data_IF_558161048577
#
_entry.id   IF_558161048577
#
_cell.length_a   1.000
_cell.length_b   1.000
_cell.length_c   1.000
_cell.angle_alpha   90.00
_cell.angle_beta   90.00
_cell.angle_gamma   90.00
#
_symmetry.space_group_name_H-M   'P 1'
#
loop_
_entity.id
_entity.type
_entity.pdbx_description
1 polymer ?
#
# COMPACT_ATOMS: atom_id res chain seq x y z
N UNK A 1 10.43 -7.10 14.53
CA UNK A 1 10.12 -6.82 15.42
C UNK A 1 10.54 -5.75 15.24
N UNK A 2 10.28 -4.47 15.76
CA UNK A 2 10.36 -2.76 15.52
C UNK A 2 11.79 -2.32 16.03
N UNK A 3 12.38 -3.37 17.00
CA UNK A 3 13.79 -3.33 17.25
C UNK A 3 14.82 -4.01 16.32
N UNK A 4 14.68 -4.76 15.56
CA UNK A 4 15.17 -5.44 14.61
C UNK A 4 15.24 -4.06 13.22
N UNK A 5 13.91 -3.63 13.10
CA UNK A 5 13.88 -2.55 11.52
C UNK A 5 14.80 -1.55 12.24
N UNK A 6 15.08 -0.97 13.43
CA UNK A 6 15.71 -0.13 14.24
C UNK A 6 17.46 -0.32 14.13
N UNK A 7 17.67 -1.27 14.16
CA UNK A 7 18.99 -1.60 14.44
C UNK A 7 19.24 -1.70 13.15
N UNK A 8 18.50 -1.85 12.05
CA UNK A 8 19.23 -2.25 10.69
C UNK A 8 18.71 -1.46 9.25
N UNK A 9 18.12 -0.40 9.49
CA UNK A 9 17.84 0.89 9.18
C UNK A 9 19.58 1.58 9.09
N UNK A 10 19.82 1.68 7.48
CA UNK A 10 20.73 2.46 7.38
C UNK A 10 20.53 3.99 6.91
N UNK A 11 21.23 5.29 7.80
CA UNK A 11 20.70 6.41 6.80
C UNK A 11 22.35 6.53 6.31
N UNK A 12 21.88 7.16 4.90
CA UNK A 12 23.70 7.15 3.78
C UNK A 12 23.39 8.81 3.32
N UNK A 13 24.34 9.44 4.02
CA UNK A 13 24.27 10.75 3.50
C UNK A 13 25.55 11.09 2.29
N UNK A 14 25.03 12.02 1.56
CA UNK A 14 26.44 12.84 1.14
C UNK A 14 27.43 13.43 1.62
N UNK A 15 28.94 13.48 1.64
CA UNK A 15 29.71 13.19 2.72
C UNK A 15 30.13 12.33 3.63
N UNK A 16 29.24 11.35 3.72
CA UNK A 16 29.36 10.37 4.41
C UNK A 16 31.25 9.61 4.18
N UNK A 17 31.64 9.51 5.69
CA UNK A 17 33.20 8.81 5.72
C UNK A 17 33.10 6.96 5.74
N UNK A 18 32.85 6.64 4.81
CA UNK A 18 32.61 4.62 4.56
C UNK A 18 33.03 4.47 3.06
N UNK A 19 33.58 3.27 3.08
CA UNK A 19 34.16 2.89 1.88
C UNK A 19 33.25 1.92 1.29
N UNK A 20 33.36 1.52 0.16
CA UNK A 20 32.63 1.11 -0.92
C UNK A 20 32.68 -0.32 -0.27
N UNK A 21 33.04 -1.17 0.47
CA UNK A 21 33.67 -2.14 1.11
C UNK A 21 33.15 -2.48 2.41
N UNK A 22 33.00 -1.49 3.07
CA UNK A 22 31.82 -1.58 4.30
C UNK A 22 30.92 -1.29 4.05
N UNK A 23 30.47 -0.18 3.33
CA UNK A 23 28.71 -0.53 2.77
C UNK A 23 28.27 -1.70 1.69
N UNK A 24 29.66 -2.24 1.16
CA UNK A 24 28.96 -3.43 0.75
C UNK A 24 28.91 -4.33 1.70
N UNK A 25 29.29 -4.58 3.20
CA UNK A 25 29.48 -5.46 3.85
C UNK A 25 28.21 -5.44 4.67
N UNK A 26 27.94 -4.06 4.85
CA UNK A 26 26.49 -3.69 5.62
C UNK A 26 25.26 -4.06 4.88
N UNK A 27 25.06 -4.15 3.05
CA UNK A 27 24.38 -4.31 2.68
C UNK A 27 24.20 -5.92 2.52
N UNK A 28 25.16 -6.61 2.32
CA UNK A 28 24.97 -8.19 2.18
C UNK A 28 24.50 -8.47 3.49
N UNK A 29 24.65 -7.49 4.63
CA UNK A 29 24.09 -8.03 6.06
C UNK A 29 22.70 -7.73 5.98
N UNK A 30 22.42 -6.97 5.69
CA UNK A 30 21.13 -6.17 5.59
C UNK A 30 20.58 -7.64 4.30
N UNK A 31 20.65 -8.18 3.79
CA UNK A 31 20.26 -8.83 2.81
C UNK A 31 20.18 -8.59 1.21
N UNK A 32 20.78 -7.28 1.03
CA UNK A 32 20.79 -7.37 -0.25
C UNK A 32 21.40 -7.82 -1.10
N UNK A 33 21.19 -8.80 -2.41
CA UNK A 33 21.93 -9.03 -3.51
C UNK A 33 22.82 -8.34 -4.23
N UNK A 34 24.16 -8.62 -4.34
CA UNK A 34 25.06 -7.83 -5.20
C UNK A 34 24.80 -8.77 -6.96
N UNK A 35 24.47 -8.06 -7.88
CA UNK A 35 24.42 -8.20 -9.15
C UNK A 35 25.21 -7.58 -9.65
N UNK A 36 25.11 -7.70 -11.35
CA UNK A 36 26.08 -6.99 -12.49
C UNK A 36 25.23 -5.71 -12.69
N UNK A 37 23.86 -5.59 -12.55
CA UNK A 37 23.16 -4.64 -12.78
C UNK A 37 21.57 -4.56 -11.85
N UNK A 38 21.27 -3.52 -11.57
CA UNK A 38 19.96 -3.91 -10.49
C UNK A 38 19.31 -3.27 -11.47
N UNK A 39 17.93 -4.21 -11.02
CA UNK A 39 16.93 -4.02 -11.53
C UNK A 39 15.31 -3.94 -11.10
N UNK A 40 15.87 -4.72 -9.57
CA UNK A 40 14.53 -4.57 -8.51
C UNK A 40 15.18 -4.47 -7.38
N UNK A 41 14.00 -4.18 -6.66
CA UNK A 41 14.05 -3.95 -4.89
C UNK A 41 15.08 -4.96 -4.31
N UNK A 42 15.89 -4.42 -3.66
CA UNK A 42 17.03 -5.39 -2.33
C UNK A 42 18.14 -6.09 -3.19
N UNK A 43 18.59 -5.37 -4.72
CA UNK A 43 20.01 -5.48 -5.38
C UNK A 43 20.51 -4.33 -5.15
N UNK A 44 22.11 -4.17 -5.27
CA UNK A 44 22.84 -3.60 -5.91
C UNK A 44 24.39 -3.72 -6.54
N UNK A 45 24.79 -2.77 -6.94
CA UNK A 45 25.78 -3.54 -7.90
C UNK A 45 26.86 -2.18 -7.42
N UNK A 46 28.02 -3.18 -7.75
CA UNK A 46 29.71 -1.54 -7.91
C UNK A 46 29.90 -2.27 -8.84
N UNK A 47 30.45 -0.73 -9.61
CA UNK A 47 31.79 -0.14 -10.81
C UNK A 47 32.69 0.61 -10.35
N UNK A 48 33.91 0.13 -10.30
CA UNK A 48 34.66 1.14 -9.98
C UNK A 48 34.20 1.72 -8.60
N UNK A 49 34.28 3.42 -8.60
CA UNK A 49 33.75 4.36 -7.66
C UNK A 49 32.26 3.96 -7.47
N UNK A 50 31.60 3.75 -8.59
CA UNK A 50 30.20 3.97 -8.04
C UNK A 50 30.05 2.23 -7.41
N UNK A 51 28.23 3.03 -6.74
CA UNK A 51 27.70 1.69 -6.29
C UNK A 51 26.23 2.27 -6.44
N UNK A 52 25.43 1.30 -7.28
CA UNK A 52 24.15 1.44 -7.30
C UNK A 52 23.58 0.57 -6.40
N UNK A 53 22.15 1.05 -6.34
CA UNK A 53 21.37 -0.12 -5.02
C UNK A 53 19.37 0.69 -5.56
N UNK A 54 19.26 -0.64 -5.31
CA UNK A 54 17.63 -0.01 -5.04
C UNK A 54 17.07 -0.51 -3.59
N UNK A 55 16.45 0.61 -2.79
CA UNK A 55 16.16 -0.08 -1.58
C UNK A 55 14.69 -0.23 -1.47
N UNK A 56 14.72 -1.31 -0.22
CA UNK A 56 13.15 -1.91 -0.51
C UNK A 56 12.35 -0.38 0.23
N UNK A 57 11.03 -0.31 -0.09
CA UNK A 57 10.14 0.50 0.02
C UNK A 57 11.02 1.60 -0.87
N UNK A 58 12.07 2.20 -1.59
CA UNK A 58 12.04 3.46 -2.67
C UNK A 58 11.38 2.80 -3.89
N UNK A 59 10.60 4.65 -4.34
CA UNK A 59 10.32 4.28 -5.57
C UNK A 59 11.26 4.50 -6.58
N UNK A 60 12.60 4.87 -6.56
CA UNK A 60 13.75 4.67 -7.72
C UNK A 60 14.83 4.22 -6.54
N UNK A 61 15.95 3.87 -7.80
CA UNK A 61 17.23 3.25 -7.34
C UNK A 61 18.24 4.65 -7.23
N UNK A 62 19.08 4.37 -6.60
CA UNK A 62 20.34 5.37 -6.04
C UNK A 62 21.68 4.82 -6.88
N UNK A 63 22.05 5.78 -7.10
CA UNK A 63 23.48 5.85 -7.67
C UNK A 63 24.27 6.47 -6.43
N UNK A 64 25.20 5.98 -5.80
CA UNK A 64 26.70 7.15 -4.75
C UNK A 64 27.41 6.80 -5.96
N UNK A 65 27.87 8.05 -5.92
CA UNK A 65 29.36 7.99 -6.43
C UNK A 65 30.58 8.16 -5.41
N UNK A 66 31.96 7.71 -4.92
CA UNK A 66 32.95 7.44 -4.08
C UNK A 66 33.75 8.32 -4.40
N UNK A 67 34.50 9.14 -3.99
CA UNK A 67 35.79 9.60 -3.59
C UNK A 67 36.64 9.23 -2.74
N UNK A 68 37.06 8.37 -2.90
CA UNK A 68 38.30 7.51 -1.58
C UNK A 68 37.01 6.78 -0.92
N UNK A 69 37.43 7.30 0.42
CA UNK A 69 36.19 6.83 1.33
C UNK A 69 35.58 7.72 1.66
N UNK A 70 34.53 8.79 0.92
CA UNK A 70 33.98 9.49 0.78
C UNK A 70 32.79 9.70 -0.13
N UNK A 71 31.40 9.46 0.62
CA UNK A 71 30.11 9.42 -0.52
C UNK A 71 30.38 11.12 -1.27
N UNK A 72 30.52 11.57 -2.39
CA UNK A 72 30.76 12.57 -3.19
C UNK A 72 29.24 13.03 -3.74
N UNK A 73 28.27 12.17 -4.38
CA UNK A 73 27.29 12.22 -4.43
C UNK A 73 26.27 11.12 -4.17
N UNK A 74 25.11 11.65 -3.85
CA UNK A 74 23.47 10.11 -4.47
C UNK A 74 22.79 11.15 -5.60
N UNK A 75 22.77 9.91 -6.40
CA UNK A 75 22.13 10.28 -7.56
C UNK A 75 20.56 9.54 -7.40
N UNK A 76 19.67 9.48 -7.95
CA UNK A 76 18.50 8.88 -8.40
C UNK A 76 18.66 8.40 -10.06
N UNK A 77 18.93 7.08 -10.56
CA UNK A 77 18.70 6.82 -11.60
C UNK A 77 17.34 5.68 -12.01
N UNK A 78 17.35 5.90 -13.71
CA UNK A 78 16.10 5.06 -14.23
C UNK A 78 16.72 3.36 -14.72
N UNK A 79 15.67 3.03 -13.68
CA UNK A 79 16.26 1.35 -13.86
C UNK A 79 15.96 0.62 -15.86
N UNK A 80 15.57 1.54 -16.53
CA UNK A 80 15.31 0.82 -17.77
C UNK A 80 16.35 1.68 -19.03
N UNK A 81 16.73 2.95 -18.75
CA UNK A 81 17.70 3.15 -19.40
C UNK A 81 19.61 3.84 -18.58
N UNK A 82 19.35 3.02 -17.51
CA UNK A 82 20.52 3.05 -16.58
C UNK A 82 21.01 4.82 -16.31
N UNK A 83 20.14 5.98 -16.88
CA UNK A 83 20.23 7.41 -16.66
C UNK A 83 20.21 8.06 -15.81
N UNK A 84 21.22 8.85 -15.11
CA UNK A 84 21.36 9.25 -13.78
C UNK A 84 20.24 10.68 -14.00
N UNK A 85 19.62 10.80 -12.88
CA UNK A 85 18.82 11.86 -12.85
C UNK A 85 18.94 12.56 -12.04
N UNK A 86 18.19 12.71 -10.46
CA UNK A 86 18.01 13.96 -9.37
C UNK A 86 19.30 13.68 -8.46
N UNK A 87 19.84 14.91 -8.36
CA UNK A 87 20.40 14.86 -6.83
C UNK A 87 19.87 14.56 -5.93
N UNK A 88 20.14 14.13 -4.41
CA UNK A 88 19.36 13.76 -3.26
C UNK A 88 20.69 14.42 -2.50
N UNK A 89 20.26 14.22 -1.35
CA UNK A 89 21.28 14.77 0.13
C UNK A 89 21.48 13.22 1.09
N UNK A 90 20.33 12.70 1.11
CA UNK A 90 20.29 11.61 2.10
C UNK A 90 19.14 10.17 0.96
N UNK A 91 19.39 9.02 1.97
CA UNK A 91 18.80 8.05 1.58
C UNK A 91 18.37 6.79 2.83
N UNK A 92 17.18 6.64 3.02
CA UNK A 92 17.04 5.44 4.23
C UNK A 92 17.03 4.26 3.47
N UNK A 93 17.95 3.28 4.19
CA UNK A 93 17.50 1.69 3.64
C UNK A 93 17.31 0.87 4.70
N UNK A 94 16.11 0.56 4.41
CA UNK A 94 15.23 -0.53 5.24
C UNK A 94 16.18 -1.99 4.65
N UNK A 95 16.63 -2.96 5.73
CA UNK A 95 16.96 -4.33 5.19
C UNK A 95 16.19 -5.23 4.25
N UNK A 96 17.08 -5.86 3.18
CA UNK A 96 16.66 -6.29 2.13
C UNK A 96 15.34 -7.74 2.67
N UNK A 97 15.30 -7.84 3.85
CA UNK A 97 13.97 -8.78 4.62
C UNK A 97 13.67 -8.53 5.72
N UNK A 98 12.58 -8.85 6.00
CA UNK A 98 12.09 -8.77 7.37
C UNK A 98 12.61 -9.57 8.59
N UNK A 99 13.54 -10.20 8.36
CA UNK A 99 14.41 -11.03 9.17
C UNK A 99 15.72 -11.02 9.07
N UNK A 100 16.25 -11.45 10.27
CA UNK A 100 17.76 -11.47 10.08
C UNK A 100 18.71 -12.85 9.22
N UNK A 101 19.27 -12.47 8.32
CA UNK A 101 20.07 -13.74 7.79
C UNK A 101 21.72 -13.65 8.08
N UNK A 102 21.88 -12.80 8.53
CA UNK A 102 23.15 -12.90 9.53
C UNK A 102 23.50 -14.34 9.72
N UNK A 103 24.46 -14.67 10.26
CA UNK A 103 25.20 -15.87 11.44
C UNK A 103 24.68 -16.25 12.36
N UNK A 104 24.16 -15.04 13.05
CA UNK A 104 23.45 -15.12 14.29
C UNK A 104 22.01 -15.23 14.08
N UNK A 105 21.40 -14.49 13.20
CA UNK A 105 19.84 -15.19 12.69
C UNK A 105 19.85 -16.46 12.25
N UNK A 106 20.57 -17.05 11.53
CA UNK A 106 20.65 -18.61 11.36
C UNK A 106 20.57 -19.15 12.52
N UNK A 107 21.63 -18.76 12.96
CA UNK A 107 22.51 -19.97 14.44
C UNK A 107 20.47 -20.01 15.15
N UNK A 108 19.81 -18.69 15.66
CA UNK A 108 18.81 -18.58 16.11
C UNK A 108 17.89 -19.66 15.61
N UNK A 109 16.94 -19.28 13.66
CA UNK A 109 16.36 -20.37 13.09
C UNK A 109 16.54 -21.55 13.67
N UNK A 110 18.17 -22.58 13.42
CA UNK A 110 18.54 -23.62 13.49
C UNK A 110 17.84 -24.01 15.13
N UNK A 111 18.51 -23.57 16.13
CA UNK A 111 18.04 -23.50 17.43
C UNK A 111 16.18 -23.64 17.59
N UNK A 112 15.54 -22.64 17.19
CA UNK A 112 14.04 -22.90 17.03
C UNK A 112 13.12 -23.84 16.01
N UNK A 113 14.11 -23.90 14.89
CA UNK A 113 13.45 -25.09 14.04
C UNK A 113 13.69 -26.48 14.75
N UNK A 114 14.61 -26.88 15.22
CA UNK A 114 14.97 -27.85 16.37
C UNK A 114 13.77 -28.23 17.07
N UNK A 115 13.65 -26.69 17.96
CA UNK A 115 12.66 -27.19 18.96
C UNK A 115 11.05 -27.39 18.42
N UNK A 116 10.36 -26.90 17.37
CA UNK A 116 9.18 -26.50 16.93
C UNK A 116 9.01 -28.07 16.23
N UNK A 117 10.20 -28.69 15.11
CA UNK A 117 10.31 -29.67 14.13
C UNK A 117 10.69 -31.10 14.87
N UNK A 118 10.52 -32.00 15.45
CA UNK A 118 10.86 -32.99 15.96
C UNK A 118 11.74 -34.10 15.11
N UNK A 119 11.61 -33.89 13.88
CA UNK A 119 11.98 -34.37 12.82
C UNK A 119 12.58 -33.97 12.09
N UNK A 120 14.01 -33.63 11.57
CA UNK A 120 14.62 -32.62 11.01
C UNK A 120 15.13 -34.11 9.64
N UNK A 121 14.36 -34.01 8.70
CA UNK A 121 15.56 -35.15 7.42
C UNK A 121 16.83 -34.61 7.10
N UNK A 122 17.62 -35.39 6.84
CA UNK A 122 18.90 -35.05 6.43
C UNK A 122 19.20 -34.98 5.17
N UNK A 123 18.49 -34.66 3.98
CA UNK A 123 18.30 -34.42 2.74
C UNK A 123 18.59 -32.45 2.34
N UNK A 124 19.41 -32.88 1.70
CA UNK A 124 20.10 -31.14 1.68
C UNK A 124 19.02 -30.27 1.22
N UNK A 125 18.05 -31.05 0.39
CA UNK A 125 16.85 -29.91 0.18
C UNK A 125 15.75 -29.62 1.47
N UNK A 126 15.83 -30.09 2.46
CA UNK A 126 15.21 -29.67 3.30
C UNK A 126 15.32 -28.41 4.29
N UNK A 127 14.11 -27.91 3.94
CA UNK A 127 14.34 -26.36 4.73
C UNK A 127 15.34 -26.04 5.73
N UNK A 128 15.17 -26.27 6.42
CA UNK A 128 16.58 -26.82 7.61
C UNK A 128 17.73 -26.37 6.92
N UNK A 129 18.16 -27.20 6.07
CA UNK A 129 19.57 -27.33 5.67
C UNK A 129 20.05 -26.06 4.68
N UNK A 130 19.28 -25.96 3.91
CA UNK A 130 19.17 -24.61 2.80
C UNK A 130 19.04 -23.10 3.77
N UNK A 131 18.25 -23.31 4.85
CA UNK A 131 18.56 -21.99 5.79
C UNK A 131 19.69 -21.47 6.22
N UNK A 132 20.04 -23.11 6.82
CA UNK A 132 21.28 -22.88 7.44
C UNK A 132 22.52 -23.17 7.00
N UNK A 133 22.59 -22.66 5.05
CA UNK A 133 23.61 -22.57 4.32
C UNK A 133 23.34 -21.23 3.98
N UNK A 134 22.62 -20.65 4.43
CA UNK A 134 22.76 -19.23 4.41
C UNK A 134 21.48 -19.01 2.45
N UNK A 135 20.44 -20.36 1.93
CA UNK A 135 19.83 -20.30 1.06
C UNK A 135 18.41 -19.94 1.17
N UNK A 136 18.03 -18.92 0.86
CA UNK A 136 16.76 -18.64 1.42
C UNK A 136 16.04 -18.60 0.25
N UNK A 137 15.01 -19.56 0.28
CA UNK A 137 14.10 -19.84 -1.06
C UNK A 137 12.70 -19.31 -1.23
N UNK A 138 12.32 -18.86 -2.52
CA UNK A 138 10.84 -18.43 -2.16
C UNK A 138 9.60 -18.83 -0.81
N UNK A 139 9.21 -18.30 -0.26
CA UNK A 139 8.37 -18.45 1.07
C UNK A 139 8.86 -18.84 1.73
N UNK A 140 10.14 -18.50 2.17
CA UNK A 140 10.88 -18.39 3.57
C UNK A 140 10.34 -17.62 4.92
N UNK A 141 9.37 -17.07 4.57
CA UNK A 141 8.67 -15.91 5.15
C UNK A 141 7.34 -16.58 6.04
N UNK A 142 7.10 -17.79 5.84
CA UNK A 142 6.26 -18.93 6.51
C UNK A 142 7.24 -19.48 7.77
N UNK A 143 8.15 -19.23 7.60
CA UNK A 143 9.06 -19.62 8.81
C UNK A 143 9.67 -18.94 9.82
N UNK A 144 9.39 -17.47 9.19
CA UNK A 144 9.95 -16.14 9.86
C UNK A 144 9.76 -16.02 11.02
N UNK A 145 8.64 -16.55 11.95
CA UNK A 145 9.19 -16.02 13.57
C UNK A 145 9.86 -17.63 14.19
N UNK A 146 10.74 -18.00 13.40
CA UNK A 146 12.16 -19.23 14.32
C UNK A 146 13.08 -18.36 13.56
N UNK A 147 13.06 -16.88 13.68
CA UNK A 147 14.03 -16.37 13.10
C UNK A 147 14.13 -15.49 14.44
N UNK A 148 12.91 -15.22 15.15
CA UNK A 148 12.88 -13.89 16.30
C UNK A 148 12.67 -14.99 17.42
N UNK A 149 12.97 -14.17 18.81
CA UNK A 149 12.29 -14.69 20.20
C UNK A 149 11.02 -14.51 20.52
N UNK A 150 10.30 -13.17 19.55
CA UNK A 150 8.66 -12.50 19.74
C UNK A 150 8.95 -11.71 18.05
N UNK A 151 7.58 -12.06 17.75
CA UNK A 151 6.90 -11.74 16.87
C UNK A 151 6.57 -9.88 17.04
N UNK A 152 6.45 -9.48 16.42
CA UNK A 152 5.84 -8.05 16.24
C UNK A 152 4.65 -8.14 14.87
N UNK A 153 3.44 -7.16 15.55
CA UNK A 153 2.15 -6.74 14.54
C UNK A 153 2.16 -5.47 14.27
N UNK A 154 1.32 -5.79 13.51
CA UNK A 154 1.44 -3.97 12.66
C UNK A 154 0.52 -2.69 13.97
N UNK A 155 0.27 -3.21 15.05
CA UNK A 155 -0.02 -2.63 16.25
C UNK A 155 0.99 -2.14 16.95
N UNK A 156 2.43 -3.17 16.78
CA UNK A 156 4.21 -2.47 17.32
C UNK A 156 4.38 -1.00 17.01
N UNK A 157 3.66 -0.85 15.41
CA UNK A 157 4.31 0.31 14.91
C UNK A 157 3.90 1.37 15.07
N UNK A 158 1.92 1.66 15.44
CA UNK A 158 0.98 2.84 14.94
C UNK A 158 0.98 3.21 16.45
N UNK A 159 1.22 4.51 16.57
CA UNK A 159 0.83 5.45 17.44
C UNK A 159 -0.01 4.96 18.40
N UNK A 160 -0.24 5.22 19.38
CA UNK A 160 -1.46 5.29 20.53
C UNK A 160 -2.40 5.73 19.94
N UNK A 161 -2.61 6.80 19.31
CA UNK A 161 -3.50 7.81 19.24
C UNK A 161 -4.07 7.39 17.24
N UNK A 162 -3.70 6.52 16.68
CA UNK A 162 -4.43 6.02 15.69
C UNK A 162 -5.73 5.92 15.58
N UNK A 163 -6.24 6.14 14.51
CA UNK A 163 -7.35 5.92 14.42
C UNK A 163 -8.19 4.75 13.31
N UNK A 164 -8.32 3.62 13.65
CA UNK A 164 -9.01 2.42 12.72
C UNK A 164 -10.64 2.71 12.16
N UNK A 165 -10.67 2.86 10.66
CA UNK A 165 -11.51 3.00 10.26
C UNK A 165 -12.14 1.52 9.72
N UNK A 166 -12.99 0.92 10.16
CA UNK A 166 -13.55 -0.47 10.33
C UNK A 166 -14.71 -0.23 8.77
N UNK A 167 -14.70 -1.67 8.26
CA UNK A 167 -16.57 -1.85 7.34
C UNK A 167 -16.81 -2.94 7.97
N UNK A 168 -18.40 -2.73 7.32
CA UNK A 168 -18.91 -4.04 7.85
C UNK A 168 -18.50 -5.79 7.33
N UNK A 169 -18.61 -6.65 7.94
CA UNK A 169 -18.21 -7.83 7.57
C UNK A 169 -16.80 -8.19 7.18
N UNK A 170 -16.11 -7.22 8.53
CA UNK A 170 -14.78 -7.61 9.06
C UNK A 170 -14.63 -9.14 9.43
N UNK A 171 -15.33 -9.28 10.54
CA UNK A 171 -15.46 -10.37 11.56
C UNK A 171 -15.59 -11.70 10.41
N UNK A 172 -16.43 -11.69 9.74
CA UNK A 172 -16.90 -12.69 8.58
C UNK A 172 -15.66 -13.13 7.66
N UNK A 173 -15.14 -11.40 7.39
CA UNK A 173 -13.97 -11.68 6.56
C UNK A 173 -12.60 -12.35 7.00
N UNK A 174 -12.62 -11.96 8.16
CA UNK A 174 -11.45 -12.42 9.17
C UNK A 174 -11.32 -13.79 9.71
N UNK A 175 -12.87 -14.49 9.68
CA UNK A 175 -13.04 -15.41 9.99
C UNK A 175 -13.01 -16.60 8.66
N UNK A 176 -13.38 -16.27 7.77
CA UNK A 176 -12.98 -17.34 6.36
C UNK A 176 -11.50 -16.72 5.74
N UNK A 177 -10.23 -15.91 6.27
CA UNK A 177 -9.71 -16.19 6.18
C UNK A 177 -8.39 -17.32 6.71
N UNK A 178 -9.10 -17.20 8.30
CA UNK A 178 -8.60 -18.32 9.18
C UNK A 178 -8.99 -19.50 8.46
N UNK A 179 -9.89 -19.72 8.73
CA UNK A 179 -10.47 -20.84 7.55
C UNK A 179 -9.81 -21.18 6.60
N UNK A 180 -9.48 -20.45 5.59
CA UNK A 180 -8.65 -21.19 4.63
C UNK A 180 -7.30 -21.04 4.85
N UNK A 181 -6.93 -20.26 5.76
CA UNK A 181 -5.15 -20.56 5.97
C UNK A 181 -5.27 -22.21 6.86
N UNK A 182 -6.31 -22.51 7.12
CA UNK A 182 -6.03 -23.85 8.59
C UNK A 182 -6.41 -24.60 7.13
N UNK A 183 -7.27 -24.66 6.34
CA UNK A 183 -7.59 -25.67 5.32
C UNK A 183 -5.98 -26.15 4.08
N UNK A 184 -5.53 -25.06 3.94
CA UNK A 184 -4.23 -24.74 3.13
C UNK A 184 -3.18 -25.80 3.96
N UNK A 185 -2.80 -25.09 5.41
CA UNK A 185 -2.15 -26.02 6.53
C UNK A 185 -2.29 -27.48 6.14
N UNK A 186 -3.37 -28.00 6.49
CA UNK A 186 -4.08 -29.56 6.60
C UNK A 186 -3.67 -30.30 4.80
N UNK A 187 -4.02 -29.67 4.26
CA UNK A 187 -3.64 -30.00 2.84
C UNK A 187 -2.53 -29.83 2.31
N UNK A 188 -1.50 -29.26 2.79
CA UNK A 188 -0.04 -28.77 2.30
C UNK A 188 1.14 -29.98 3.39
N UNK A 189 0.94 -31.23 2.72
CA UNK A 189 1.92 -32.40 3.81
C UNK A 189 3.12 -32.41 2.89
N UNK A 190 4.24 -31.41 3.91
CA UNK A 190 5.38 -31.70 2.63
C UNK A 190 7.12 -31.50 3.54
N UNK A 191 6.99 -33.02 4.19
CA UNK A 191 7.84 -33.56 5.08
C UNK A 191 9.28 -32.83 4.71
N UNK A 192 9.88 -32.23 3.28
CA UNK A 192 10.64 -31.24 3.29
C UNK A 192 11.22 -29.70 3.41
N UNK A 193 9.66 -29.34 3.79
CA UNK A 193 9.38 -27.66 4.15
C UNK A 193 7.90 -27.85 4.92
N UNK A 194 8.25 -28.73 6.34
CA UNK A 194 7.12 -28.76 7.29
C UNK A 194 6.95 -27.24 7.69
N UNK A 195 6.02 -26.92 7.96
CA UNK A 195 4.55 -25.80 8.49
C UNK A 195 4.64 -25.62 9.32
N UNK A 196 4.62 -23.92 9.91
CA UNK A 196 4.10 -23.81 11.26
C UNK A 196 2.72 -23.84 11.17
N UNK A 197 1.89 -24.02 12.51
CA UNK A 197 0.35 -23.60 12.37
C UNK A 197 0.45 -22.70 12.12
N UNK A 198 -0.86 -22.22 11.76
CA UNK A 198 -1.08 -20.88 11.22
C UNK A 198 -1.50 -20.38 13.06
N UNK A 199 -1.66 -20.60 13.47
CA UNK A 199 -1.73 -19.64 14.83
C UNK A 199 -0.70 -18.94 15.04
N UNK A 200 0.83 -19.52 14.62
CA UNK A 200 1.81 -18.57 14.92
C UNK A 200 2.65 -17.94 13.78
N UNK A 201 1.38 -17.96 13.09
CA UNK A 201 1.58 -16.64 11.73
C UNK A 201 0.47 -15.74 11.63
N UNK A 202 -0.85 -16.13 11.85
CA UNK A 202 -1.91 -14.71 12.27
C UNK A 202 -2.52 -15.15 13.28
N UNK A 203 -2.82 -13.29 13.78
CA UNK A 203 -4.21 -13.69 14.81
C UNK A 203 -5.37 -14.32 14.64
N UNK A 204 -5.96 -14.90 16.19
CA UNK A 204 -7.42 -14.97 15.85
C UNK A 204 -8.48 -13.82 16.12
N UNK A 205 -9.66 -13.68 15.74
CA UNK A 205 -10.51 -13.35 15.63
C UNK A 205 -10.26 -11.99 16.63
N UNK A 206 -10.37 -13.13 17.93
CA UNK A 206 -10.40 -12.55 19.40
C UNK A 206 -9.29 -11.71 19.97
N UNK A 207 -7.57 -11.99 19.14
CA UNK A 207 -6.70 -11.41 19.25
C UNK A 207 -6.84 -10.22 18.78
N UNK A 208 -7.33 -10.19 17.43
CA UNK A 208 -7.36 -8.79 16.35
C UNK A 208 -8.68 -7.54 17.49
N UNK A 209 -9.51 -8.59 18.29
CA UNK A 209 -10.21 -7.30 18.35
C UNK A 209 -10.05 -6.89 19.90
N UNK A 210 -8.82 -8.21 20.61
CA UNK A 210 -8.71 -7.22 21.81
C UNK A 210 -7.77 -5.81 21.58
N UNK A 211 -7.02 -6.14 20.38
CA UNK A 211 -5.69 -5.24 20.17
C UNK A 211 -6.58 -4.40 19.39
N UNK A 212 -7.63 -3.93 18.85
CA UNK A 212 -8.41 -2.83 18.16
C UNK A 212 -9.44 -2.31 19.74
N UNK A 213 -9.42 -3.01 20.53
CA UNK A 213 -9.93 -2.46 21.69
C UNK A 213 -8.91 -0.98 22.26
N UNK A 214 -7.99 -1.49 22.35
CA UNK A 214 -6.78 0.06 22.84
C UNK A 214 -6.84 1.04 21.70
N UNK A 215 -7.37 1.07 21.07
CA UNK A 215 -7.46 2.57 19.75
C UNK A 215 -8.28 2.90 19.43
N UNK A 216 -8.90 4.07 19.20
CA UNK A 216 -10.22 4.99 18.47
C UNK A 216 -10.54 4.24 17.35
N UNK A 217 -12.11 3.68 17.38
CA UNK A 217 -12.23 3.06 16.27
C UNK A 217 -13.90 3.93 15.56
N UNK A 218 -13.57 3.95 14.48
CA UNK A 218 -14.96 4.23 13.45
C UNK A 218 -15.19 3.05 12.67
N UNK A 219 -16.62 2.27 12.66
CA UNK A 219 -16.57 1.18 12.00
C UNK A 219 -18.23 1.68 11.02
N UNK A 220 -18.08 2.07 9.56
CA UNK A 220 -18.60 2.26 8.64
C UNK A 220 -19.68 0.94 8.03
N UNK A 221 -21.04 0.76 8.09
CA UNK A 221 -21.65 -0.21 7.46
C UNK A 221 -22.80 -0.01 6.35
N UNK A 222 -23.25 -0.69 5.99
CA UNK A 222 -23.96 -0.30 5.01
C UNK A 222 -25.44 -0.63 5.17
N UNK A 223 -25.62 -0.96 6.64
CA UNK A 223 -27.07 -1.26 7.57
C UNK A 223 -27.08 -0.03 7.85
N UNK A 224 -28.51 0.05 8.13
CA UNK A 224 -28.94 1.30 9.16
C UNK A 224 -28.92 0.77 10.69
N UNK A 225 -28.70 1.05 11.16
CA UNK A 225 -28.53 0.95 12.70
C UNK A 225 -29.12 2.20 13.37
N UNK A 226 -29.40 1.26 14.79
CA UNK A 226 -30.40 2.58 15.89
C UNK A 226 -29.60 3.82 16.22
N UNK A 227 -29.80 4.72 15.61
CA UNK A 227 -29.14 5.95 16.25
C UNK A 227 -28.69 6.33 17.44
N UNK A 228 -28.09 6.88 18.10
CA UNK A 228 -27.30 6.86 19.52
C UNK A 228 -26.47 7.85 19.78
N UNK A 229 -26.16 8.38 20.77
CA UNK A 229 -24.81 9.32 20.96
C UNK A 229 -23.97 8.39 20.21
N UNK A 230 -23.39 7.42 19.84
CA UNK A 230 -22.39 6.93 19.26
C UNK A 230 -22.51 6.31 17.95
N UNK A 231 -23.69 6.20 17.42
CA UNK A 231 -23.96 5.90 15.95
C UNK A 231 -25.01 6.41 15.09
N UNK A 232 -24.45 7.09 14.35
CA UNK A 232 -25.49 7.98 13.50
C UNK A 232 -25.41 7.14 12.18
N UNK A 233 -27.08 7.36 10.99
CA UNK A 233 -26.85 6.94 10.13
C UNK A 233 -26.83 7.96 8.65
N UNK A 234 -25.73 8.16 7.81
CA UNK A 234 -25.67 9.25 6.95
C UNK A 234 -26.83 8.59 6.21
N UNK A 235 -27.53 9.87 5.68
CA UNK A 235 -28.55 9.24 4.49
C UNK A 235 -27.88 9.44 2.91
N UNK A 236 -27.67 8.44 2.42
CA UNK A 236 -26.69 8.23 1.11
C UNK A 236 -27.85 7.96 0.35
N UNK A 237 -28.26 8.59 -1.32
CA UNK A 237 -29.06 8.35 -2.23
C UNK A 237 -28.00 8.18 -3.61
N UNK A 238 -28.49 7.39 -4.47
CA UNK A 238 -28.29 7.23 -5.58
C UNK A 238 -28.20 8.92 -6.45
N UNK A 239 -26.99 8.86 -7.35
CA UNK A 239 -27.67 10.04 -8.13
C UNK A 239 -28.87 9.73 -9.20
N UNK A 240 -29.61 10.77 -9.58
CA UNK A 240 -30.36 10.17 -10.83
C UNK A 240 -29.27 10.08 -12.20
N UNK A 241 -30.36 9.99 -13.21
CA UNK A 241 -29.60 9.61 -14.33
C UNK A 241 -29.26 11.35 -15.09
N UNK A 242 -27.98 11.60 -14.96
CA UNK A 242 -26.97 12.78 -15.40
C UNK A 242 -26.20 12.78 -16.40
N UNK A 243 -26.81 11.59 -17.27
CA UNK A 243 -25.45 10.96 -18.44
C UNK A 243 -26.46 12.41 -19.03
N UNK A 244 -25.01 12.83 -20.67
CA UNK A 244 -25.30 13.97 -20.90
C UNK A 244 -25.85 13.37 -22.51
N UNK A 245 -26.81 13.66 -22.97
CA UNK A 245 -27.25 12.82 -24.13
C UNK A 245 -27.24 13.98 -25.35
N UNK A 246 -26.28 13.96 -26.41
CA UNK A 246 -26.26 14.23 -27.34
C UNK A 246 -27.02 14.73 -28.54
N UNK A 247 -28.07 13.62 -28.58
CA UNK A 247 -29.08 13.86 -29.31
C UNK A 247 -30.70 14.12 -28.91
N UNK A 248 -30.46 14.86 -27.65
CA UNK A 248 -31.52 16.04 -27.59
C UNK A 248 -31.17 17.14 -27.74
N UNK A 249 -32.31 17.90 -28.05
CA UNK A 249 -32.10 19.76 -28.07
C UNK A 249 -31.16 20.46 -27.10
N UNK A 250 -31.17 20.25 -25.98
CA UNK A 250 -30.53 20.24 -24.67
C UNK A 250 -30.05 19.22 -24.03
N UNK A 251 -28.36 19.08 -24.79
CA UNK A 251 -27.61 17.87 -24.21
C UNK A 251 -27.94 17.69 -22.71
N UNK A 252 -27.37 18.49 -21.83
CA UNK A 252 -27.63 18.82 -20.58
C UNK A 252 -29.21 18.93 -19.48
N UNK A 253 -30.52 18.62 -20.23
CA UNK A 253 -31.59 18.69 -19.88
C UNK A 253 -31.55 17.79 -18.41
N UNK A 254 -30.96 16.75 -17.98
CA UNK A 254 -31.37 16.07 -17.03
C UNK A 254 -29.95 16.54 -15.91
N UNK A 255 -29.46 16.82 -16.13
CA UNK A 255 -28.43 17.76 -15.30
C UNK A 255 -29.45 18.92 -14.64
N UNK A 256 -29.60 19.72 -15.68
CA UNK A 256 -30.15 21.52 -15.31
C UNK A 256 -31.31 20.94 -14.48
N UNK A 257 -32.37 20.37 -14.67
CA UNK A 257 -33.22 19.21 -13.99
C UNK A 257 -32.97 19.29 -12.93
N UNK A 258 -32.10 18.16 -12.72
CA UNK A 258 -31.46 17.96 -11.12
C UNK A 258 -30.85 19.14 -10.62
N UNK A 259 -30.09 20.24 -10.89
CA UNK A 259 -29.83 21.15 -10.32
C UNK A 259 -30.69 21.52 -9.94
N UNK A 260 -31.76 22.43 -11.21
CA UNK A 260 -32.80 23.22 -10.07
C UNK A 260 -33.36 22.68 -9.10
N UNK A 261 -34.00 21.50 -9.06
CA UNK A 261 -33.88 20.77 -7.98
C UNK A 261 -34.11 20.63 -6.80
N UNK A 262 -32.47 20.73 -6.67
CA UNK A 262 -31.52 19.94 -5.72
C UNK A 262 -31.40 21.30 -4.67
N UNK A 263 -31.71 21.20 -3.64
CA UNK A 263 -31.70 22.32 -2.13
C UNK A 263 -29.81 21.92 -1.47
N UNK A 264 -29.06 22.18 -2.23
CA UNK A 264 -27.78 22.13 -1.73
C UNK A 264 -26.11 22.04 -2.49
N UNK A 265 -25.35 21.81 -2.12
CA UNK A 265 -23.95 21.98 -2.48
C UNK A 265 -23.94 21.11 -3.28
N UNK A 266 -23.38 21.06 -4.80
CA UNK A 266 -22.79 20.26 -5.97
C UNK A 266 -21.37 20.36 -6.02
N UNK A 267 -20.78 19.45 -6.07
CA UNK A 267 -19.63 19.27 -6.01
C UNK A 267 -19.17 18.00 -7.35
N UNK A 268 -18.32 18.38 -7.83
CA UNK A 268 -17.80 17.79 -8.66
C UNK A 268 -16.68 16.84 -8.36
N UNK A 269 -16.28 16.00 -8.63
CA UNK A 269 -14.89 14.92 -8.87
C UNK A 269 -14.50 14.48 -9.93
N UNK A 270 -13.22 14.54 -10.20
CA UNK A 270 -12.43 14.58 -11.12
C UNK A 270 -11.16 13.54 -10.69
N UNK A 271 -10.92 13.09 -11.55
CA UNK A 271 -9.90 12.14 -10.96
C UNK A 271 -8.34 12.80 -11.20
N UNK A 272 -7.65 13.59 -12.14
CA UNK A 272 -6.78 14.40 -12.29
C UNK A 272 -6.93 15.86 -12.51
N UNK A 273 -5.79 16.36 -12.91
CA UNK A 273 -5.90 18.13 -13.51
C UNK A 273 -6.70 17.98 -14.65
N UNK A 274 -5.83 17.24 -15.83
CA UNK A 274 -5.83 17.21 -16.77
C UNK A 274 -7.48 16.55 -17.26
N UNK A 275 -8.08 16.00 -16.33
CA UNK A 275 -9.63 15.42 -16.26
C UNK A 275 -10.36 16.63 -16.01
N UNK A 276 -9.35 17.43 -15.09
CA UNK A 276 -10.28 19.10 -14.52
C UNK A 276 -10.81 19.56 -15.89
N UNK A 277 -9.79 20.16 -17.11
CA UNK A 277 -9.83 20.96 -18.24
C UNK A 277 -10.97 20.44 -18.78
N UNK A 278 -10.98 19.21 -18.98
CA UNK A 278 -11.66 18.60 -19.69
C UNK A 278 -13.15 18.69 -19.58
N UNK A 279 -13.49 18.04 -18.08
CA UNK A 279 -14.95 18.62 -17.15
C UNK A 279 -14.97 19.80 -17.07
N UNK A 280 -13.99 21.35 -17.11
CA UNK A 280 -14.78 22.57 -17.58
C UNK A 280 -15.17 23.05 -18.84
N UNK A 281 -14.48 22.74 -19.67
CA UNK A 281 -14.96 22.68 -20.91
C UNK A 281 -15.99 21.93 -21.09
N UNK A 282 -16.53 20.72 -20.91
CA UNK A 282 -17.76 20.52 -20.60
C UNK A 282 -19.03 21.02 -20.49
N UNK A 283 -18.78 21.92 -19.24
CA UNK A 283 -19.53 22.52 -18.42
C UNK A 283 -19.66 24.16 -19.02
N UNK A 284 -18.85 24.46 -20.02
CA UNK A 284 -18.48 25.71 -20.37
C UNK A 284 -20.19 26.27 -21.52
N UNK A 285 -20.78 25.18 -22.14
CA UNK A 285 -22.34 26.12 -22.24
C UNK A 285 -23.50 26.14 -21.56
N UNK A 286 -22.99 25.39 -20.28
CA UNK A 286 -24.04 25.93 -19.31
C UNK A 286 -23.57 27.24 -18.27
N UNK A 287 -22.44 27.99 -18.61
CA UNK A 287 -21.56 29.03 -17.67
C UNK A 287 -21.55 28.71 -16.77
N UNK A 288 -21.20 27.45 -16.49
CA UNK A 288 -20.56 26.90 -15.48
C UNK A 288 -19.51 27.45 -14.80
N UNK A 289 -18.94 27.97 -13.44
CA UNK A 289 -17.49 27.82 -12.81
C UNK A 289 -17.46 27.54 -11.72
N UNK A 290 -17.56 26.17 -11.37
CA UNK A 290 -17.32 25.39 -10.01
C UNK A 290 -15.92 26.33 -9.71
N UNK A 291 -15.70 26.49 -8.53
CA UNK A 291 -14.70 26.57 -7.59
C UNK A 291 -13.97 25.30 -6.96
N UNK A 292 -12.87 25.39 -7.70
CA UNK A 292 -11.76 24.32 -7.17
C UNK A 292 -11.85 24.63 -5.35
N UNK A 293 -11.53 23.56 -4.96
CA UNK A 293 -11.53 23.02 -3.31
C UNK A 293 -10.36 21.72 -3.32
N UNK A 294 -10.00 21.83 -2.24
CA UNK A 294 -8.79 20.90 -1.61
C UNK A 294 -9.55 19.76 -0.66
N UNK A 295 -10.39 20.10 -0.19
CA UNK A 295 -11.22 19.53 0.54
C UNK A 295 -12.67 19.47 1.17
N UNK A 296 -13.63 18.94 1.33
CA UNK A 296 -14.95 19.18 1.63
C UNK A 296 -15.40 20.24 2.41
N UNK A 297 -14.54 20.35 3.53
CA UNK A 297 -15.18 21.32 4.18
C UNK A 297 -14.68 23.10 4.15
N UNK A 298 -13.90 23.29 2.93
CA UNK A 298 -13.76 24.43 2.15
C UNK A 298 -15.00 24.47 0.76
N UNK A 299 -16.32 23.94 1.10
CA UNK A 299 -17.04 24.44 0.19
C UNK A 299 -17.80 25.95 0.85
N UNK A 300 -17.88 26.49 0.29
CA UNK A 300 -18.71 28.32 0.15
C UNK A 300 -19.42 28.55 -0.82
N UNK A 301 -19.59 27.98 -2.32
CA UNK A 301 -20.00 28.06 -3.27
C UNK A 301 -21.09 26.93 -3.59
N UNK A 302 -22.43 27.07 -4.15
CA UNK A 302 -23.19 26.43 -4.64
C UNK A 302 -22.65 25.05 -5.53
N UNK A 303 -21.50 25.59 -6.06
CA UNK A 303 -20.71 24.54 -7.29
C UNK A 303 -19.30 24.61 -6.85
N UNK A 304 -18.88 23.05 -6.55
CA UNK A 304 -17.63 23.23 -6.67
C UNK A 304 -16.62 22.18 -7.29
N UNK A 305 -15.59 21.85 -7.28
CA UNK A 305 -14.84 21.09 -7.77
C UNK A 305 -13.76 20.40 -7.08
N UNK A 306 -13.77 19.31 -6.77
CA UNK A 306 -12.72 18.48 -6.39
C UNK A 306 -12.21 17.72 -7.31
N UNK A 307 -10.39 17.61 -6.76
CA UNK A 307 -9.68 16.62 -7.56
C UNK A 307 -9.40 15.43 -6.78
N UNK A 308 -10.63 14.33 -6.73
CA UNK A 308 -10.61 12.97 -5.87
C UNK A 308 -11.09 11.90 -6.74
N UNK A 309 -10.32 10.92 -6.62
CA UNK A 309 -11.11 9.40 -7.40
C UNK A 309 -12.24 9.04 -6.87
N UNK A 310 -13.46 9.24 -7.42
CA UNK A 310 -14.35 8.39 -7.22
C UNK A 310 -14.77 7.85 -8.63
N UNK A 311 -15.04 6.60 -8.24
CA UNK A 311 -16.18 5.38 -9.54
C UNK A 311 -17.55 5.94 -9.72
N UNK A 312 -18.17 6.66 -8.53
CA UNK A 312 -19.44 6.70 -8.81
C UNK A 312 -19.85 8.09 -7.80
N UNK A 313 -20.74 8.95 -8.28
CA UNK A 313 -21.42 9.65 -7.53
C UNK A 313 -22.52 9.17 -6.59
N UNK A 314 -22.38 10.35 -6.19
CA UNK A 314 -23.61 10.02 -4.93
C UNK A 314 -24.53 11.67 -4.36
N UNK A 315 -25.64 11.56 -3.49
CA UNK A 315 -26.00 12.53 -2.79
C UNK A 315 -26.21 12.02 -1.03
N UNK A 316 -25.72 12.77 -0.73
CA UNK A 316 -25.92 12.86 0.89
C UNK A 316 -27.20 14.12 1.34
N UNK A 317 -27.88 13.53 1.73
CA UNK A 317 -29.69 14.01 2.57
C UNK A 317 -29.40 14.27 3.61
N UNK A 318 -29.07 15.52 4.00
CA UNK A 318 -29.14 16.16 5.77
C UNK A 318 -30.97 16.10 6.46
N UNK A 319 -31.20 15.35 7.36
CA UNK A 319 -32.37 15.67 7.66
C UNK A 319 -31.97 16.07 9.30
N UNK A 320 -33.15 16.80 9.64
CA UNK A 320 -33.28 17.67 10.73
C UNK A 320 -32.80 16.94 12.02
N UNK A 321 -32.43 15.22 12.14
CA UNK A 321 -31.18 15.23 12.96
C UNK A 321 -29.93 14.95 12.73
N UNK A 322 -29.50 15.53 11.36
CA UNK A 322 -28.10 16.18 10.73
C UNK A 322 -28.05 17.45 10.28
N UNK A 323 -27.40 18.28 11.03
CA UNK A 323 -26.84 19.66 10.50
C UNK A 323 -26.12 20.00 9.49
N UNK A 324 -26.28 20.55 8.30
CA UNK A 324 -25.92 20.47 7.12
C UNK A 324 -26.69 20.84 6.08
N UNK A 325 -25.88 21.08 4.93
CA UNK A 325 -26.64 21.30 3.99
C UNK A 325 -26.71 19.87 2.88
N UNK A 326 -27.59 19.50 2.37
CA UNK A 326 -27.21 18.74 1.19
C UNK A 326 -26.18 18.72 0.28
N UNK A 327 -25.56 17.63 -0.20
CA UNK A 327 -24.33 17.37 -0.93
C UNK A 327 -24.80 16.58 -2.07
N UNK A 328 -24.59 16.98 -2.93
CA UNK A 328 -24.26 15.86 -4.33
C UNK A 328 -23.14 16.02 -4.88
N UNK A 329 -22.38 14.70 -4.56
CA UNK A 329 -20.68 14.36 -5.55
C UNK A 329 -21.61 13.99 -6.66
N UNK A 330 -20.56 14.48 -7.70
CA UNK A 330 -21.28 14.39 -9.31
C UNK A 330 -19.92 13.50 -9.93
N UNK A 331 -19.63 12.74 -10.25
CA UNK A 331 -18.05 12.24 -11.38
C UNK A 331 -18.23 12.44 -12.46
N UNK A 332 -17.31 12.44 -13.22
CA UNK A 332 -17.16 12.28 -14.93
C UNK A 332 -18.48 11.41 -15.12
N UNK A 333 -17.99 9.85 -14.75
CA UNK A 333 -18.69 8.90 -15.42
C UNK A 333 -20.27 8.74 -14.66
N UNK A 334 -20.58 9.37 -14.15
CA UNK A 334 -22.00 9.91 -14.14
C UNK A 334 -22.97 10.96 -15.07
N UNK A 335 -21.63 11.56 -15.64
CA UNK A 335 -21.75 12.91 -16.72
C UNK A 335 -22.13 12.03 -18.16
N UNK A 336 -20.75 11.22 -18.08
CA UNK A 336 -20.50 11.26 -19.97
C UNK A 336 -20.42 9.08 -20.43
N UNK A 337 -21.46 9.18 -19.18
CA UNK A 337 -21.77 7.30 -18.91
C UNK A 337 -20.18 6.47 -18.79
N UNK A 338 -20.70 5.37 -18.71
CA UNK A 338 -19.70 4.20 -17.81
C UNK A 338 -18.62 4.36 -18.87
N UNK A 339 -17.27 4.50 -18.61
CA UNK A 339 -16.11 4.25 -19.16
C UNK A 339 -15.69 2.40 -19.92
N UNK A 340 -15.84 2.63 -20.86
CA UNK A 340 -15.16 0.87 -20.96
C UNK A 340 -13.71 1.02 -20.69
N UNK A 341 -13.35 0.55 -19.93
CA UNK A 341 -12.37 0.19 -19.47
C UNK A 341 -11.58 -0.44 -20.69
N UNK A 342 -10.56 0.04 -21.01
CA UNK A 342 -9.18 -0.30 -22.27
C UNK A 342 -8.60 -1.13 -20.93
N UNK A 343 -8.72 -2.47 -20.80
CA UNK A 343 -7.12 -3.07 -20.24
C UNK A 343 -5.82 -2.48 -20.34
N UNK A 344 -5.24 -1.72 -19.71
CA UNK A 344 -3.81 -1.57 -20.11
C UNK A 344 -3.49 -2.95 -20.38
N UNK A 345 -2.76 -2.35 -21.65
CA UNK A 345 -2.22 -3.34 -22.70
C UNK A 345 -0.96 -4.35 -21.81
N UNK A 346 -1.73 -5.57 -20.82
CA UNK A 346 -0.49 -6.62 -20.26
C UNK A 346 0.93 -6.33 -21.60
N UNK A 347 2.25 -5.49 -21.10
CA UNK A 347 3.10 -5.55 -21.76
C UNK A 347 3.84 -7.07 -22.63
N UNK A 348 3.13 -7.42 -23.52
CA UNK A 348 3.94 -8.78 -24.13
C UNK A 348 4.96 -8.81 -24.01
N UNK A 349 5.72 -9.22 -22.79
CA UNK A 349 6.57 -9.52 -23.16
C UNK A 349 7.16 -10.96 -23.80
N UNK A 350 7.42 -10.59 -25.08
CA UNK A 350 8.13 -11.81 -25.83
C UNK A 350 8.75 -12.62 -24.95
N UNK A 351 8.17 -13.64 -25.19
CA UNK A 351 9.27 -15.31 -24.82
C UNK A 351 9.61 -15.49 -26.12
N UNK A 352 11.02 -15.09 -25.91
CA UNK A 352 12.19 -15.47 -26.77
C UNK A 352 12.64 -16.74 -26.45
N UNK A 353 12.30 -17.65 -27.61
CA UNK A 353 12.38 -18.92 -27.42
C UNK A 353 14.39 -19.46 -27.19
#
# INVERSE_FOLDING_TARGET
PPSYLANHVLLIKKGDQTSIQQLRLQLENAGYRSVEQVLEHGEYAVRGSLLDLYPMGASQPFRLDFFGDEIDSIRTFDVDTQRTMSEILEINLLPAHEFPTDSKGIEFFRGKFRETFANIRHEPEHIYHQVSKGILNAGIEYWQPLFFEEMASLFDYLPNHSLFITFGGLQEKAEQFRQDAQKRFENRIDPMRPLLEPSKLWFSLEEINRLLKGYPRLTLTSEKVQTSAAKSNLNVAKLPDLAINPHLKNPFANFEQFREKFNGNIVFSVETEGRRETLLDLLAPLKLKPKQIKMLNEIKEPISLLISALDQGFVIENTEETSGENLAIICETDLLGERVHQPKSADKRKTVN
#
